data_IF_983446279129
#
_entry.id   IF_983446279129
#
_cell.length_a   1.000
_cell.length_b   1.000
_cell.length_c   1.000
_cell.angle_alpha   90.00
_cell.angle_beta   90.00
_cell.angle_gamma   90.00
#
_symmetry.space_group_name_H-M   'P 1'
#
loop_
_entity.id
_entity.type
_entity.pdbx_description
1 polymer ?
#
# COMPACT_ATOMS: atom_id res chain seq x y z
N UNK A 1 -44.58 35.95 68.16
CA UNK A 1 -43.86 35.02 69.18
C UNK A 1 -42.43 34.63 68.11
N UNK A 2 -41.41 34.76 67.99
CA UNK A 2 -40.47 34.48 67.35
C UNK A 2 -40.69 32.96 67.51
N UNK A 3 -39.77 32.90 66.45
CA UNK A 3 -39.05 30.96 65.94
C UNK A 3 -38.35 31.16 64.18
N UNK A 4 -36.91 31.62 64.43
CA UNK A 4 -36.00 31.98 63.66
C UNK A 4 -35.80 30.37 63.78
N UNK A 5 -36.25 29.62 62.26
CA UNK A 5 -35.27 28.05 62.05
C UNK A 5 -34.35 28.58 60.57
N UNK A 6 -33.14 27.89 60.48
CA UNK A 6 -31.60 27.77 59.90
C UNK A 6 -32.62 26.97 58.62
N UNK A 7 -31.29 27.69 57.73
CA UNK A 7 -30.83 26.87 56.62
C UNK A 7 -30.19 25.84 56.75
N UNK A 8 -30.49 24.72 55.90
CA UNK A 8 -29.37 23.37 55.15
C UNK A 8 -29.67 23.52 53.68
N UNK A 9 -28.55 24.20 53.37
CA UNK A 9 -28.31 24.36 51.75
C UNK A 9 -27.75 22.93 51.88
N UNK A 10 -28.51 21.63 51.25
CA UNK A 10 -28.08 20.35 50.72
C UNK A 10 -27.35 20.34 49.58
N UNK A 11 -25.97 20.43 48.92
CA UNK A 11 -25.46 20.53 48.20
C UNK A 11 -25.07 19.27 47.53
N UNK A 12 -25.51 18.56 46.83
CA UNK A 12 -26.02 17.31 45.78
C UNK A 12 -24.41 16.92 45.34
N UNK A 13 -23.49 16.71 45.33
CA UNK A 13 -22.27 16.35 44.77
C UNK A 13 -22.90 14.90 43.69
N UNK A 14 -22.91 15.50 42.11
CA UNK A 14 -23.28 14.54 40.99
C UNK A 14 -21.32 13.88 40.70
N UNK A 15 -21.66 12.98 41.33
CA UNK A 15 -20.31 12.13 40.52
C UNK A 15 -20.49 11.90 39.52
N UNK A 16 -19.75 12.36 38.01
CA UNK A 16 -20.07 11.76 36.59
C UNK A 16 -18.85 10.68 36.53
N UNK A 17 -19.05 9.44 36.78
CA UNK A 17 -18.13 8.23 36.18
C UNK A 17 -18.04 8.73 34.69
N UNK A 18 -16.98 8.77 34.51
CA UNK A 18 -16.59 8.86 32.66
C UNK A 18 -15.87 7.47 32.82
N UNK A 19 -16.60 6.25 31.79
CA UNK A 19 -16.44 4.95 31.60
C UNK A 19 -15.86 5.13 30.20
N UNK A 20 -14.35 5.63 30.42
CA UNK A 20 -13.26 5.35 29.00
C UNK A 20 -13.39 3.78 28.74
N UNK A 21 -14.19 3.26 27.55
CA UNK A 21 -14.06 2.13 26.84
C UNK A 21 -12.73 2.72 25.80
N UNK A 22 -12.01 2.15 26.26
CA UNK A 22 -10.77 2.00 25.14
C UNK A 22 -10.96 0.76 24.47
N UNK A 23 -11.57 1.02 23.27
CA UNK A 23 -11.43 0.74 22.10
C UNK A 23 -10.21 0.16 21.79
N UNK A 24 -9.32 -0.59 21.81
CA UNK A 24 -7.89 -0.76 20.93
C UNK A 24 -9.03 -1.18 19.95
N UNK A 25 -9.23 -0.29 18.46
CA UNK A 25 -9.43 -0.50 17.67
C UNK A 25 -8.36 -0.95 17.12
N UNK A 26 -7.77 -1.86 16.27
CA UNK A 26 -6.78 -1.94 15.52
C UNK A 26 -7.11 -1.15 14.11
N UNK A 27 -6.35 -0.49 13.85
CA UNK A 27 -6.91 0.39 12.73
C UNK A 27 -6.33 -0.29 11.49
N UNK A 28 -7.81 -0.42 11.16
CA UNK A 28 -7.78 -0.98 9.65
C UNK A 28 -7.38 -0.08 8.52
N UNK A 29 -6.25 -0.74 7.66
CA UNK A 29 -5.59 -0.27 6.39
C UNK A 29 -7.38 0.06 5.82
N UNK A 30 -7.08 1.82 5.63
CA UNK A 30 -7.42 2.52 4.73
C UNK A 30 -7.79 2.72 3.01
N UNK A 31 -7.70 1.44 2.52
CA UNK A 31 -7.39 1.65 1.21
C UNK A 31 -8.87 2.30 0.07
N UNK A 32 -7.58 3.36 -0.50
CA UNK A 32 -8.32 4.59 -1.23
C UNK A 32 -7.98 4.19 -2.61
N UNK A 33 -9.13 4.11 -3.61
CA UNK A 33 -8.86 4.27 -5.15
C UNK A 33 -8.60 5.23 -5.30
N UNK A 34 -7.20 5.47 -6.11
CA UNK A 34 -6.57 6.97 -6.49
C UNK A 34 -6.47 7.14 -7.76
N UNK A 35 -7.33 8.33 -8.31
CA UNK A 35 -6.92 8.50 -9.76
C UNK A 35 -6.05 9.08 -10.23
N UNK A 36 -4.53 8.57 -11.03
CA UNK A 36 -3.08 8.81 -11.16
C UNK A 36 -3.10 9.95 -12.45
N UNK A 37 -3.74 9.39 -13.55
CA UNK A 37 -3.54 10.36 -14.62
C UNK A 37 -4.56 11.62 -14.94
N UNK A 38 -5.35 11.79 -13.91
CA UNK A 38 -6.40 12.66 -13.92
C UNK A 38 -7.71 12.34 -14.41
N UNK A 39 -7.79 11.12 -15.23
CA UNK A 39 -8.54 10.90 -16.39
C UNK A 39 -9.77 10.07 -15.40
N UNK A 40 -10.91 10.55 -14.49
CA UNK A 40 -11.81 9.51 -14.02
C UNK A 40 -13.01 8.85 -14.64
N UNK A 41 -12.81 9.03 -15.96
CA UNK A 41 -13.78 8.23 -17.07
C UNK A 41 -13.06 6.50 -16.78
N UNK A 42 -11.65 6.33 -16.98
CA UNK A 42 -11.11 5.00 -16.83
C UNK A 42 -10.88 4.63 -15.67
N UNK A 43 -12.09 4.87 -14.11
CA UNK A 43 -11.65 4.30 -13.50
C UNK A 43 -10.42 4.33 -12.23
N UNK A 44 -9.28 3.66 -11.96
CA UNK A 44 -8.73 4.59 -10.86
C UNK A 44 -7.42 3.27 -11.41
N UNK A 45 -6.42 3.66 -11.43
CA UNK A 45 -5.17 3.29 -11.86
C UNK A 45 -4.17 3.18 -10.22
N UNK A 46 -4.37 3.44 -9.26
CA UNK A 46 -3.54 3.12 -8.12
C UNK A 46 -4.65 2.96 -6.77
N UNK A 47 -4.02 2.30 -5.82
CA UNK A 47 -4.51 2.11 -4.70
C UNK A 47 -3.64 2.68 -3.64
N UNK A 48 -4.17 4.03 -2.50
CA UNK A 48 -3.52 4.54 -2.04
C UNK A 48 -3.95 3.75 -0.37
N UNK A 49 -2.72 2.96 0.60
CA UNK A 49 -2.70 2.51 1.91
C UNK A 49 -1.79 3.53 2.86
N UNK A 50 -2.79 3.50 3.41
CA UNK A 50 -2.32 4.77 4.58
C UNK A 50 -1.56 4.44 5.56
N UNK A 51 -1.45 3.10 5.68
CA UNK A 51 -0.70 2.21 7.10
C UNK A 51 0.72 2.02 6.25
N UNK A 52 0.87 1.36 5.07
CA UNK A 52 2.12 1.66 4.86
C UNK A 52 2.78 2.49 4.52
N UNK A 53 1.70 3.30 4.21
CA UNK A 53 2.44 4.71 3.12
C UNK A 53 2.56 4.67 1.88
N UNK A 54 2.03 4.03 0.58
CA UNK A 54 2.24 3.23 -0.11
C UNK A 54 1.20 3.49 -1.07
N UNK A 55 1.33 3.86 -2.30
CA UNK A 55 0.32 3.55 -3.48
C UNK A 55 0.89 2.75 -4.13
N UNK A 56 -0.34 0.99 -3.96
CA UNK A 56 -0.34 0.04 -5.11
C UNK A 56 -0.49 0.14 -6.21
N UNK A 57 0.31 -0.29 -7.62
CA UNK A 57 -1.00 -0.09 -8.62
C UNK A 57 -1.82 -1.14 -8.89
N UNK A 58 -3.02 -0.42 -9.25
CA UNK A 58 -4.47 -1.61 -9.83
C UNK A 58 -4.43 -2.31 -9.92
N UNK A 59 -3.62 -2.46 -11.43
CA UNK A 59 -3.07 -3.89 -12.07
C UNK A 59 -2.07 -4.62 -11.48
N UNK A 60 -2.00 -6.20 -11.00
CA UNK A 60 -1.03 -6.92 -10.05
C UNK A 60 -0.52 -7.39 -11.07
N UNK A 61 -0.89 -7.25 -12.30
CA UNK A 61 0.08 -7.77 -13.69
C UNK A 61 -0.08 -6.99 -14.44
N UNK A 62 0.44 -5.83 -14.47
CA UNK A 62 0.92 -4.85 -15.33
C UNK A 62 1.75 -5.59 -16.81
N UNK A 63 2.40 -6.36 -16.51
CA UNK A 63 3.49 -6.92 -17.02
C UNK A 63 3.01 -7.78 -17.75
N UNK A 64 1.52 -8.64 -18.04
CA UNK A 64 1.26 -8.64 -19.14
C UNK A 64 0.68 -8.15 -20.20
N UNK A 65 0.44 -6.98 -19.96
CA UNK A 65 -0.37 -6.25 -21.00
C UNK A 65 0.50 -5.05 -21.44
N UNK A 66 1.62 -4.95 -20.77
CA UNK A 66 2.58 -3.45 -21.20
C UNK A 66 4.00 -4.13 -20.76
N UNK A 67 5.29 -4.21 -21.44
CA UNK A 67 6.60 -4.65 -20.87
C UNK A 67 7.15 -3.36 -20.62
N UNK A 68 7.28 -2.05 -21.06
CA UNK A 68 7.95 -1.20 -20.66
C UNK A 68 9.08 -0.84 -21.96
N UNK A 69 9.35 -1.68 -23.03
CA UNK A 69 10.02 -1.68 -23.99
C UNK A 69 10.79 -2.84 -23.81
N UNK A 70 10.70 -3.80 -23.08
CA UNK A 70 11.63 -5.11 -22.59
C UNK A 70 11.22 -5.95 -23.73
N UNK A 71 12.33 -6.54 -24.03
CA UNK A 71 12.11 -7.55 -25.41
C UNK A 71 12.49 -8.90 -24.84
N UNK A 72 12.62 -9.30 -23.89
CA UNK A 72 13.29 -10.34 -23.33
C UNK A 72 12.73 -10.38 -21.62
N UNK A 73 12.75 -11.42 -20.84
CA UNK A 73 12.68 -11.96 -19.55
C UNK A 73 11.72 -12.22 -18.89
N UNK A 74 10.48 -11.40 -19.88
CA UNK A 74 8.78 -12.16 -19.35
C UNK A 74 7.97 -13.23 -19.71
N UNK A 75 7.52 -13.79 -19.27
CA UNK A 75 6.82 -14.75 -19.87
C UNK A 75 5.39 -14.17 -20.15
N UNK A 76 5.34 -14.73 -21.85
CA UNK A 76 4.37 -14.32 -22.35
C UNK A 76 3.05 -15.33 -22.78
N UNK A 77 3.25 -16.06 -22.52
CA UNK A 77 2.38 -17.51 -22.58
C UNK A 77 2.07 -18.29 -21.08
N UNK A 78 1.25 -18.83 -21.19
CA UNK A 78 0.09 -20.03 -20.12
C UNK A 78 0.10 -19.51 -18.61
N UNK A 79 -0.02 -20.31 -17.79
CA UNK A 79 -0.79 -19.74 -16.86
C UNK A 79 0.18 -18.78 -16.10
N UNK A 80 1.28 -18.31 -16.05
CA UNK A 80 2.43 -17.46 -15.32
C UNK A 80 2.45 -16.37 -16.71
N UNK A 81 1.74 -16.21 -17.32
CA UNK A 81 2.02 -14.53 -18.39
C UNK A 81 1.97 -13.24 -17.28
N UNK A 82 3.05 -12.41 -17.92
CA UNK A 82 3.73 -11.55 -17.02
C UNK A 82 4.70 -11.35 -15.64
N UNK A 83 4.42 -12.99 -15.21
CA UNK A 83 5.47 -13.61 -14.63
C UNK A 83 7.44 -13.03 -15.42
N UNK A 84 8.39 -12.72 -14.06
CA UNK A 84 9.68 -12.69 -14.49
C UNK A 84 10.79 -13.10 -13.45
N UNK A 85 12.14 -13.30 -13.83
CA UNK A 85 12.96 -13.61 -13.29
C UNK A 85 13.44 -12.58 -11.98
N UNK A 86 13.89 -12.35 -11.15
CA UNK A 86 14.14 -11.19 -9.98
C UNK A 86 15.13 -9.93 -10.51
N UNK A 87 16.06 -10.08 -11.43
CA UNK A 87 16.70 -9.36 -11.89
C UNK A 87 16.26 -8.61 -13.35
N UNK A 88 15.17 -9.59 -14.11
CA UNK A 88 13.86 -8.78 -14.53
C UNK A 88 13.02 -7.74 -14.36
N UNK A 89 12.84 -8.02 -12.73
CA UNK A 89 11.83 -7.57 -12.14
C UNK A 89 12.17 -6.07 -12.16
N UNK A 90 13.67 -5.76 -11.71
CA UNK A 90 14.47 -4.69 -11.66
C UNK A 90 14.16 -4.05 -12.73
N UNK A 91 14.96 -4.50 -14.02
CA UNK A 91 14.61 -3.94 -15.15
C UNK A 91 13.55 -3.44 -15.43
N UNK A 92 12.05 -4.06 -15.35
CA UNK A 92 10.81 -3.96 -15.52
C UNK A 92 10.42 -2.21 -14.74
N UNK A 93 11.13 -1.99 -13.56
CA UNK A 93 11.03 -0.74 -12.84
C UNK A 93 11.57 -0.16 -13.18
N UNK A 94 12.99 -0.27 -13.83
CA UNK A 94 13.69 0.68 -14.47
C UNK A 94 12.95 1.39 -15.56
N UNK A 95 12.34 0.69 -16.56
CA UNK A 95 11.86 0.60 -17.73
C UNK A 95 10.71 1.86 -17.44
N UNK A 96 9.83 1.40 -16.81
CA UNK A 96 8.37 1.52 -16.27
C UNK A 96 8.75 3.03 -15.88
N UNK A 97 9.90 3.40 -14.62
CA UNK A 97 9.87 4.44 -14.51
C UNK A 97 10.84 5.33 -15.70
N UNK A 98 11.02 5.35 -16.37
CA UNK A 98 12.08 5.83 -17.69
C UNK A 98 11.06 6.03 -18.83
N UNK A 99 9.63 5.83 -18.84
CA UNK A 99 8.86 6.39 -19.45
C UNK A 99 8.47 7.49 -19.45
N UNK A 100 8.10 8.39 -20.61
CA UNK A 100 7.91 9.49 -21.59
C UNK A 100 8.73 10.37 -21.23
N UNK A 101 10.11 9.92 -21.10
CA UNK A 101 11.72 10.67 -21.58
C UNK A 101 12.13 10.92 -19.83
N UNK A 102 11.58 9.80 -18.93
CA UNK A 102 12.07 9.90 -17.29
C UNK A 102 10.78 10.63 -16.25
N UNK A 103 9.33 11.07 -17.00
CA UNK A 103 8.06 11.21 -15.99
C UNK A 103 7.85 9.72 -15.55
N UNK A 104 8.12 8.59 -15.97
CA UNK A 104 7.75 7.53 -15.36
C UNK A 104 6.28 7.47 -16.21
N UNK A 105 5.80 6.09 -15.70
CA UNK A 105 4.55 5.26 -15.64
C UNK A 105 3.29 6.17 -15.01
N UNK A 106 2.40 6.90 -15.54
CA UNK A 106 1.39 7.61 -15.30
C UNK A 106 1.89 8.77 -14.53
N UNK A 107 3.02 9.34 -15.19
CA UNK A 107 3.71 10.61 -14.32
C UNK A 107 3.90 10.26 -13.40
N UNK A 108 4.42 8.77 -12.93
CA UNK A 108 4.89 8.47 -11.62
C UNK A 108 6.32 7.75 -12.22
N UNK A 109 7.92 8.01 -11.82
CA UNK A 109 8.60 7.61 -11.87
C UNK A 109 9.89 7.41 -9.81
N UNK A 110 8.73 6.56 -9.20
CA UNK A 110 9.09 6.29 -8.26
C UNK A 110 8.80 4.98 -8.19
N UNK A 111 8.68 4.13 -9.03
CA UNK A 111 7.80 2.73 -8.59
C UNK A 111 8.51 2.30 -8.51
N UNK A 112 8.49 1.16 -7.16
CA UNK A 112 9.50 -0.06 -6.84
C UNK A 112 8.81 -1.42 -6.53
N UNK A 113 9.86 -2.34 -6.38
CA UNK A 113 9.44 -3.93 -6.16
C UNK A 113 8.68 -3.78 -4.69
N UNK A 114 7.54 -4.25 -4.25
CA UNK A 114 7.23 -4.52 -2.73
C UNK A 114 8.77 -4.79 -1.66
N UNK A 115 8.18 -3.93 -0.47
CA UNK A 115 9.79 -4.07 0.51
C UNK A 115 9.08 -5.37 1.22
N UNK A 116 10.45 -6.26 1.83
CA UNK A 116 10.37 -6.80 3.14
C UNK A 116 11.67 -6.45 3.80
N UNK A 117 10.78 -6.21 5.62
CA UNK A 117 12.20 -6.85 6.50
C UNK A 117 12.16 -7.16 7.29
N UNK A 118 13.01 -7.89 8.21
CA UNK A 118 13.41 -8.89 9.30
C UNK A 118 11.70 -8.69 10.06
N UNK A 119 11.25 -9.57 10.87
CA UNK A 119 10.28 -9.55 11.30
C UNK A 119 10.75 -9.34 12.89
N UNK A 120 12.30 -9.80 13.22
CA UNK A 120 12.26 -9.23 14.59
C UNK A 120 13.27 -8.48 14.59
N UNK A 121 13.46 -7.48 13.18
CA UNK A 121 13.93 -5.78 13.65
C UNK A 121 15.63 -6.16 13.50
N UNK A 122 16.15 -7.48 13.08
CA UNK A 122 17.75 -7.37 13.13
C UNK A 122 17.97 -8.15 11.88
N UNK A 123 17.60 -9.31 11.68
CA UNK A 123 18.22 -10.44 10.82
C UNK A 123 17.26 -11.02 9.83
N UNK A 124 16.62 -11.22 8.74
CA UNK A 124 15.74 -12.52 8.21
C UNK A 124 16.18 -13.53 8.73
N UNK A 125 15.00 -14.09 9.50
CA UNK A 125 14.94 -15.99 9.68
C UNK A 125 14.46 -16.26 8.96
N UNK A 126 15.25 -16.97 8.01
CA UNK A 126 14.94 -18.11 6.74
C UNK A 126 15.39 -19.17 6.70
N UNK A 127 15.44 -20.05 8.06
CA UNK A 127 15.95 -20.93 8.40
C UNK A 127 14.27 -22.24 8.09
N UNK A 128 14.19 -22.74 9.11
CA UNK A 128 12.47 -23.35 8.68
C UNK A 128 11.45 -23.04 8.75
N UNK A 129 10.45 -22.66 8.16
CA UNK A 129 8.98 -22.23 8.04
C UNK A 129 8.25 -22.20 8.98
N UNK A 130 7.80 -21.37 9.55
CA UNK A 130 6.65 -21.14 10.49
C UNK A 130 5.50 -20.72 10.02
N UNK A 131 4.50 -20.99 11.09
CA UNK A 131 3.11 -21.03 10.48
C UNK A 131 2.24 -19.93 11.37
N UNK A 132 2.83 -19.80 12.55
CA UNK A 132 2.61 -18.36 13.67
C UNK A 132 2.98 -17.12 12.93
N UNK A 133 4.09 -16.92 12.09
CA UNK A 133 4.38 -15.58 11.38
C UNK A 133 5.60 -15.29 12.18
N UNK A 134 6.47 -16.11 13.43
CA UNK A 134 7.19 -15.92 14.46
C UNK A 134 8.94 -15.78 13.81
N UNK A 135 8.72 -15.94 12.14
CA UNK A 135 10.12 -15.88 11.25
C UNK A 135 9.61 -15.55 9.94
N UNK A 136 11.09 -14.90 9.43
CA UNK A 136 10.50 -14.40 7.93
C UNK A 136 9.92 -15.44 6.70
N UNK A 137 9.34 -16.42 7.16
CA UNK A 137 9.65 -17.94 6.20
C UNK A 137 8.29 -18.87 6.41
N UNK A 138 7.25 -18.81 5.63
CA UNK A 138 6.12 -19.94 5.98
C UNK A 138 4.74 -18.50 6.11
N UNK A 139 4.26 -18.80 6.87
CA UNK A 139 2.75 -17.40 6.82
C UNK A 139 2.90 -17.12 8.04
N UNK A 140 1.50 -16.44 8.06
CA UNK A 140 1.26 -15.43 8.94
C UNK A 140 2.12 -14.45 9.35
N UNK A 141 3.09 -13.48 8.86
CA UNK A 141 4.13 -13.23 9.02
C UNK A 141 3.69 -11.59 9.28
N UNK A 142 2.62 -11.31 9.41
CA UNK A 142 1.77 -9.62 9.48
C UNK A 142 0.52 -10.20 9.45
N UNK A 143 -0.14 -11.24 10.17
CA UNK A 143 -1.51 -11.78 9.89
C UNK A 143 -1.60 -11.48 11.65
N UNK A 144 -3.09 -10.67 11.75
CA UNK A 144 -3.81 -10.06 13.09
C UNK A 144 -4.35 -11.08 13.43
N UNK A 145 -4.10 -11.36 14.93
CA UNK A 145 -4.88 -11.86 15.89
C UNK A 145 -6.38 -12.50 15.26
N UNK A 146 -6.27 -14.35 15.06
CA UNK A 146 -7.85 -14.93 14.70
C UNK A 146 -7.93 -15.88 14.38
N UNK A 147 -9.38 -16.21 14.14
CA UNK A 147 -9.34 -17.52 13.95
C UNK A 147 -8.61 -18.09 12.98
N UNK A 148 -7.84 -17.47 12.14
CA UNK A 148 -6.52 -17.84 10.79
C UNK A 148 -5.22 -17.91 11.65
N UNK A 149 -4.79 -17.07 12.51
CA UNK A 149 -3.50 -17.29 13.38
C UNK A 149 -4.20 -17.01 14.96
N UNK A 150 -4.71 -17.90 15.79
CA UNK A 150 -5.00 -18.22 17.13
C UNK A 150 -3.72 -17.73 17.98
N UNK A 151 -2.96 -18.14 17.52
CA UNK A 151 -1.39 -18.30 18.01
C UNK A 151 -0.77 -17.36 17.13
N UNK A 152 -0.64 -16.29 17.42
CA UNK A 152 0.73 -15.31 16.89
C UNK A 152 2.22 -15.33 17.17
N UNK A 153 2.86 -15.63 16.31
CA UNK A 153 4.46 -15.55 16.96
C UNK A 153 4.90 -14.29 17.73
N UNK A 154 5.90 -14.42 18.21
CA UNK A 154 6.66 -13.12 19.11
C UNK A 154 6.64 -12.12 17.58
N UNK A 155 6.60 -10.75 18.25
CA UNK A 155 7.10 -9.76 17.17
C UNK A 155 6.10 -9.65 15.88
N UNK A 156 5.22 -10.45 16.02
CA UNK A 156 4.53 -10.48 14.49
C UNK A 156 3.28 -9.12 14.69
N UNK A 157 2.53 -8.73 16.11
CA UNK A 157 1.80 -8.04 16.10
C UNK A 157 1.70 -6.73 16.24
N UNK A 158 1.02 -5.62 15.08
CA UNK A 158 1.89 -4.37 14.65
C UNK A 158 2.73 -4.80 13.21
N UNK A 159 3.10 -6.02 12.52
CA UNK A 159 3.93 -5.85 12.59
C UNK A 159 3.97 -5.76 10.81
N UNK A 160 4.39 -4.43 10.11
CA UNK A 160 3.83 -4.01 8.70
C UNK A 160 5.21 -4.30 7.51
N UNK A 161 5.91 -4.69 7.94
CA UNK A 161 7.54 -4.72 7.26
C UNK A 161 7.46 -5.95 6.40
N UNK A 162 6.40 -6.44 6.03
CA UNK A 162 6.50 -6.61 4.57
C UNK A 162 5.25 -6.41 3.45
N UNK A 163 5.29 -5.86 3.13
CA UNK A 163 4.30 -5.07 2.47
C UNK A 163 3.19 -5.93 1.62
N UNK A 164 3.76 -7.07 0.69
CA UNK A 164 2.59 -7.77 0.37
C UNK A 164 2.19 -9.00 1.47
N UNK A 165 3.09 -8.95 2.44
CA UNK A 165 2.21 -10.38 3.15
C UNK A 165 1.24 -9.15 4.00
N UNK A 166 1.32 -8.32 4.60
CA UNK A 166 0.39 -7.15 4.48
C UNK A 166 -0.40 -7.21 4.08
N UNK A 167 -0.91 -6.64 2.76
CA UNK A 167 -1.72 -6.47 1.80
C UNK A 167 -2.45 -7.78 1.61
N UNK A 168 -2.08 -8.94 1.59
CA UNK A 168 -2.50 -10.48 1.86
C UNK A 168 -3.58 -10.25 2.95
N UNK A 169 -2.70 -10.03 4.01
CA UNK A 169 -3.37 -10.44 5.48
C UNK A 169 -3.85 -9.87 6.29
N UNK A 170 -4.11 -8.09 5.96
CA UNK A 170 -4.35 -7.43 6.63
C UNK A 170 -5.58 -6.75 5.97
N UNK A 171 -5.37 -5.98 4.25
CA UNK A 171 -6.13 -5.29 3.27
C UNK A 171 -6.85 -6.12 3.04
N UNK A 172 -6.91 -7.84 2.08
CA UNK A 172 -7.35 -8.52 1.86
C UNK A 172 -7.73 -9.30 2.84
N UNK A 173 -7.77 -9.58 4.09
CA UNK A 173 -8.45 -10.42 5.34
C UNK A 173 -8.34 -11.70 4.52
N UNK A 174 -7.10 -12.18 3.79
CA UNK A 174 -7.01 -13.48 3.43
C UNK A 174 -6.44 -14.78 4.09
N UNK A 175 -6.91 -15.88 3.90
CA UNK A 175 -6.66 -16.77 4.94
C UNK A 175 -5.37 -17.88 4.31
N UNK A 176 -4.80 -17.85 5.12
CA UNK A 176 -3.43 -18.51 4.94
C UNK A 176 -3.58 -20.20 4.52
N UNK A 177 -2.67 -21.18 3.68
CA UNK A 177 -2.86 -22.64 4.00
C UNK A 177 -2.79 -22.85 5.25
N UNK A 178 -1.80 -22.79 5.83
CA UNK A 178 -1.83 -23.35 7.15
C UNK A 178 -1.64 -22.12 8.34
N UNK A 179 -2.01 -22.55 9.41
CA UNK A 179 -1.99 -22.17 10.88
C UNK A 179 -1.47 -23.21 11.88
N UNK A 180 -0.78 -22.08 12.90
CA UNK A 180 -0.02 -23.31 14.09
C UNK A 180 0.87 -22.78 14.79
N UNK A 181 1.52 -23.46 15.71
CA UNK A 181 2.35 -22.67 16.53
C UNK A 181 3.79 -23.31 16.02
N UNK A 182 4.91 -22.18 16.02
CA UNK A 182 6.14 -22.56 15.39
C UNK A 182 6.02 -23.06 14.30
N UNK A 183 6.80 -24.44 13.65
CA UNK A 183 6.89 -25.14 12.78
C UNK A 183 5.67 -26.38 12.49
N UNK A 184 4.82 -26.33 13.05
CA UNK A 184 3.88 -26.95 13.01
C UNK A 184 2.14 -26.32 12.23
N UNK A 185 2.76 -26.99 10.81
CA UNK A 185 1.23 -26.10 10.12
C UNK A 185 -0.11 -27.21 10.48
N UNK A 186 -0.96 -26.71 10.24
CA UNK A 186 -2.09 -27.17 10.32
C UNK A 186 -2.92 -26.87 9.18
N UNK A 187 -2.92 -27.56 8.32
CA UNK A 187 -3.66 -27.23 7.05
C UNK A 187 -5.25 -26.68 6.80
N UNK A 188 -5.60 -26.20 6.41
CA UNK A 188 -6.80 -25.69 5.57
C UNK A 188 -7.10 -26.68 4.62
N UNK A 189 -8.15 -26.69 4.03
CA UNK A 189 -8.59 -27.69 2.73
C UNK A 189 -8.56 -26.26 1.82
N UNK A 190 -8.21 -26.63 0.56
CA UNK A 190 -8.29 -26.02 -0.25
C UNK A 190 -9.38 -24.54 -1.00
N UNK A 191 -10.44 -25.37 -0.03
CA UNK A 191 -11.92 -24.33 -0.25
C UNK A 191 -11.85 -23.44 0.55
N UNK A 192 -11.37 -23.38 1.58
CA UNK A 192 -10.96 -22.55 2.35
C UNK A 192 -10.02 -21.30 2.84
N UNK A 193 -8.82 -21.44 1.90
CA UNK A 193 -7.60 -20.63 2.37
C UNK A 193 -7.38 -19.44 0.47
N UNK A 194 -6.72 -18.42 0.63
CA UNK A 194 -6.88 -17.65 -0.47
C UNK A 194 -7.38 -16.54 -0.32
N UNK A 195 -7.19 -15.32 -0.89
CA UNK A 195 -7.44 -14.15 -1.28
C UNK A 195 -9.22 -13.89 -1.70
N UNK A 196 -9.73 -15.22 -2.25
CA UNK A 196 -11.11 -14.87 -2.88
C UNK A 196 -12.21 -15.85 -2.06
N UNK A 197 -11.28 -15.87 -0.69
CA UNK A 197 -12.05 -17.01 0.57
C UNK A 197 -12.13 -16.26 1.62
N UNK A 198 -11.58 -14.59 1.62
CA UNK A 198 -11.55 -14.20 3.06
C UNK A 198 -12.62 -14.07 3.49
N UNK A 199 -13.61 -13.85 4.49
CA UNK A 199 -14.50 -14.07 5.37
C UNK A 199 -15.20 -12.41 5.11
N UNK A 200 -14.66 -11.41 5.29
CA UNK A 200 -15.19 -10.07 5.13
C UNK A 200 -15.68 -9.85 3.35
N UNK A 201 -17.01 -9.14 3.45
CA UNK A 201 -17.28 -8.57 2.08
C UNK A 201 -16.49 -7.54 1.68
N UNK A 202 -15.75 -6.63 2.38
CA UNK A 202 -15.02 -5.62 1.91
C UNK A 202 -13.93 -5.51 2.08
N UNK A 203 -13.43 -6.94 1.29
CA UNK A 203 -11.84 -7.52 1.40
C UNK A 203 -10.94 -6.64 0.73
N UNK A 204 -11.34 -5.24 -0.17
CA UNK A 204 -10.76 -4.55 -1.09
C UNK A 204 -10.46 -5.20 -2.16
N UNK A 205 -10.66 -6.52 -2.35
CA UNK A 205 -9.91 -7.12 -3.86
C UNK A 205 -10.32 -6.83 -5.02
N UNK A 206 -11.69 -5.49 -5.02
CA UNK A 206 -12.40 -5.22 -5.80
C UNK A 206 -11.93 -3.54 -6.55
N UNK A 207 -10.89 -3.72 -5.36
CA UNK A 207 -9.97 -2.27 -6.31
C UNK A 207 -9.24 -2.55 -6.62
N UNK A 208 -8.57 -3.76 -6.85
CA UNK A 208 -7.57 -4.91 -7.81
C UNK A 208 -8.07 -5.09 -8.69
N UNK A 209 -7.33 -5.44 -10.16
CA UNK A 209 -7.34 -6.03 -11.19
C UNK A 209 -6.01 -7.28 -11.49
N UNK A 210 -6.53 -8.25 -12.25
CA UNK A 210 -5.54 -9.47 -12.50
C UNK A 210 -4.56 -9.91 -11.65
N UNK A 211 -5.05 -9.87 -10.00
CA UNK A 211 -4.75 -10.47 -9.00
C UNK A 211 -4.33 -12.01 -9.25
N UNK A 212 -2.53 -12.51 -9.49
CA UNK A 212 -2.39 -13.92 -9.69
C UNK A 212 -2.49 -14.38 -8.28
N UNK A 213 -3.70 -15.33 -8.34
CA UNK A 213 -3.44 -16.11 -7.25
C UNK A 213 -4.33 -17.47 -7.26
N UNK A 214 -4.83 -17.74 -8.43
CA UNK A 214 -4.86 -18.72 -8.89
C UNK A 214 -4.76 -20.23 -8.84
N UNK A 215 -3.26 -20.47 -9.28
CA UNK A 215 -2.41 -21.26 -9.53
C UNK A 215 -1.77 -21.74 -8.64
N UNK A 216 -0.89 -22.58 -8.23
CA UNK A 216 -0.36 -23.06 -7.42
C UNK A 216 1.32 -22.89 -8.15
N UNK A 217 2.03 -22.02 -7.68
CA UNK A 217 3.57 -21.15 -8.17
C UNK A 217 2.80 -19.51 -8.28
N UNK A 218 1.80 -18.93 -8.37
CA UNK A 218 1.69 -17.58 -8.30
C UNK A 218 2.24 -16.94 -6.83
N UNK A 219 3.31 -16.67 -7.32
CA UNK A 219 3.94 -15.72 -6.31
C UNK A 219 4.12 -14.35 -6.82
N UNK A 220 4.45 -13.42 -6.29
CA UNK A 220 5.44 -11.74 -6.31
C UNK A 220 6.49 -11.75 -5.35
N UNK A 221 7.38 -11.14 -6.30
CA UNK A 221 8.88 -10.98 -5.79
C UNK A 221 8.48 -9.94 -5.48
N UNK A 222 9.68 -9.48 -4.25
CA UNK A 222 10.03 -8.52 -3.53
C UNK A 222 11.67 -7.85 -3.61
N UNK A 223 11.99 -6.67 -3.07
CA UNK A 223 13.39 -5.71 -3.57
C UNK A 223 14.25 -6.77 -2.70
N UNK A 224 13.72 -7.53 -1.97
CA UNK A 224 14.92 -8.08 -0.50
C UNK A 224 15.79 -9.45 -1.80
N UNK A 225 17.04 -9.31 -1.75
CA UNK A 225 17.77 -10.39 -2.27
C UNK A 225 18.03 -11.39 -0.95
N UNK A 226 17.90 -12.79 -0.94
CA UNK A 226 18.99 -13.46 0.30
C UNK A 226 19.96 -13.90 -0.58
N UNK A 227 20.41 -15.02 0.64
CA UNK A 227 21.69 -15.97 0.15
C UNK A 227 22.04 -16.80 -1.05
N UNK A 228 22.93 -17.17 -1.33
CA UNK A 228 22.63 -18.34 -2.54
C UNK A 228 21.90 -18.34 -3.46
N UNK A 229 21.91 -17.01 -4.56
CA UNK A 229 20.88 -17.25 -5.39
C UNK A 229 19.57 -16.91 -5.16
N UNK A 230 19.22 -16.93 -4.11
CA UNK A 230 17.90 -16.73 -3.69
C UNK A 230 17.22 -15.34 -3.46
N UNK A 231 15.58 -15.12 -3.74
CA UNK A 231 15.60 -14.04 -3.34
C UNK A 231 13.95 -14.00 -2.75
N UNK A 232 13.73 -12.94 -1.59
CA UNK A 232 12.13 -13.22 -1.43
C UNK A 232 10.90 -12.85 -2.21
N UNK A 233 10.44 -14.06 -1.71
CA UNK A 233 8.78 -13.70 -2.37
C UNK A 233 7.65 -13.97 -1.56
N UNK A 234 6.47 -13.71 -2.12
CA UNK A 234 5.58 -13.85 -1.33
C UNK A 234 3.84 -14.38 -2.23
N UNK A 235 3.94 -15.42 -1.95
CA UNK A 235 2.67 -16.85 -2.45
C UNK A 235 1.76 -16.29 -2.03
N UNK A 236 0.70 -15.13 -3.02
CA UNK A 236 -0.63 -15.23 -2.83
C UNK A 236 -1.71 -15.91 -2.92
N UNK A 237 -1.07 -17.83 -3.66
CA UNK A 237 -1.97 -18.71 -3.64
C UNK A 237 -2.02 -19.05 -2.16
N UNK A 238 -1.42 -19.35 -1.60
CA UNK A 238 -0.60 -20.13 0.03
C UNK A 238 -0.53 -19.07 0.91
N UNK A 239 -0.33 -17.85 0.78
CA UNK A 239 -0.18 -16.62 1.65
C UNK A 239 1.20 -16.98 2.59
N UNK A 240 2.11 -17.63 2.03
CA UNK A 240 3.32 -17.28 2.33
C UNK A 240 4.56 -16.80 1.59
N UNK A 241 5.53 -16.46 2.52
CA UNK A 241 6.37 -15.93 2.60
C UNK A 241 8.01 -16.86 2.45
N UNK A 242 8.68 -17.17 1.17
CA UNK A 242 9.47 -17.85 1.29
C UNK A 242 10.55 -17.40 0.57
N UNK A 243 11.74 -18.20 0.14
CA UNK A 243 13.19 -18.42 -0.90
C UNK A 243 12.10 -18.87 -2.46
N UNK A 244 13.00 -18.74 -3.25
CA UNK A 244 12.71 -19.16 -4.33
C UNK A 244 14.28 -18.74 -5.16
N UNK A 245 14.53 -19.40 -5.98
CA UNK A 245 16.41 -18.83 -7.16
C UNK A 245 15.89 -17.67 -7.45
N UNK A 246 16.65 -16.67 -7.68
CA UNK A 246 16.31 -15.19 -8.58
C UNK A 246 16.26 -15.88 -10.33
N UNK A 247 16.66 -17.14 -10.87
CA UNK A 247 16.36 -17.69 -11.79
C UNK A 247 14.60 -17.69 -12.26
N UNK A 248 13.82 -18.08 -10.85
CA UNK A 248 12.49 -18.15 -11.04
C UNK A 248 11.98 -17.41 -11.37
N UNK A 249 10.69 -17.96 -12.00
CA UNK A 249 9.56 -16.83 -12.64
C UNK A 249 8.46 -16.49 -11.67
N UNK A 250 8.13 -15.10 -11.65
CA UNK A 250 7.22 -15.08 -10.32
C UNK A 250 6.47 -13.39 -10.85
N UNK A 251 5.51 -13.15 -10.39
CA UNK A 251 4.67 -11.76 -10.93
C UNK A 251 5.79 -10.49 -10.32
N UNK A 252 4.86 -9.55 -10.32
CA UNK A 252 5.35 -8.31 -9.87
C UNK A 252 4.37 -7.30 -9.47
N UNK A 253 4.14 -6.84 -8.60
CA UNK A 253 2.76 -5.86 -7.96
C UNK A 253 3.97 -4.93 -7.70
N UNK A 254 3.66 -3.69 -8.31
CA UNK A 254 4.79 -2.32 -8.55
C UNK A 254 3.88 -1.58 -6.90
N UNK A 255 4.40 -0.67 -6.38
CA UNK A 255 4.25 0.04 -5.26
C UNK A 255 4.95 1.62 -5.87
N UNK A 256 4.18 2.34 -5.53
CA UNK A 256 5.15 3.48 -5.04
C UNK A 256 5.06 3.85 -3.90
N UNK A 257 5.90 5.27 -3.23
CA UNK A 257 6.01 5.69 -2.20
C UNK A 257 5.11 6.67 -1.89
N UNK A 258 4.20 7.02 -0.60
CA UNK A 258 3.09 8.17 -0.43
C UNK A 258 1.84 7.76 -1.25
N UNK A 259 1.09 8.72 -1.42
CA UNK A 259 -0.16 9.20 -1.97
C UNK A 259 0.09 9.78 -3.51
N UNK A 260 0.28 9.12 -4.67
CA UNK A 260 0.91 9.35 -6.07
C UNK A 260 0.38 10.44 -6.60
N UNK A 261 -0.99 10.62 -5.96
CA UNK A 261 -2.27 11.15 -7.16
C UNK A 261 -2.55 12.33 -6.25
N UNK A 262 -1.84 12.88 -4.71
CA UNK A 262 -2.12 14.02 -4.41
C UNK A 262 -0.98 14.75 -4.60
N UNK A 263 -0.16 14.31 -5.59
CA UNK A 263 0.66 15.57 -6.34
C UNK A 263 0.01 16.22 -7.56
N UNK A 264 -0.93 15.83 -8.13
CA UNK A 264 -1.37 16.15 -9.09
C UNK A 264 -2.38 16.97 -8.38
N UNK A 265 -2.52 18.35 -7.75
CA UNK A 265 -3.07 19.28 -7.54
C UNK A 265 -2.91 20.05 -8.79
N UNK A 266 -4.31 20.43 -9.33
CA UNK A 266 -4.28 21.53 -10.61
C UNK A 266 -3.67 22.89 -10.16
N UNK A 267 -2.84 23.48 -10.58
CA UNK A 267 -2.53 24.99 -9.69
C UNK A 267 -3.91 25.78 -9.55
N UNK A 268 -4.54 26.31 -8.69
CA UNK A 268 -5.90 26.64 -8.84
C UNK A 268 -6.28 27.59 -10.38
N UNK A 269 -6.89 27.73 -10.29
CA UNK A 269 -7.13 28.57 -11.36
C UNK A 269 -6.87 30.28 -11.05
N UNK A 270 -7.08 30.40 -9.82
CA UNK A 270 -6.31 31.66 -9.13
C UNK A 270 -5.00 31.91 -9.31
N UNK A 271 -4.05 30.88 -9.48
CA UNK A 271 -2.98 30.97 -9.91
C UNK A 271 -2.53 31.80 -10.74
N UNK A 272 -3.49 31.34 -12.38
CA UNK A 272 -2.95 31.83 -13.30
C UNK A 272 -3.80 33.47 -13.68
N UNK A 273 -5.21 33.49 -12.29
CA UNK A 273 -5.54 34.92 -12.23
C UNK A 273 -4.61 35.85 -11.97
N UNK A 274 -3.56 35.29 -10.32
CA UNK A 274 -2.91 36.37 -10.21
C UNK A 274 -1.66 36.61 -10.67
N UNK A 275 -1.29 35.47 -11.72
CA UNK A 275 0.09 36.12 -12.80
C UNK A 275 -0.65 36.88 -13.81
N UNK A 276 -2.01 36.76 -14.40
CA UNK A 276 -3.14 37.55 -15.65
C UNK A 276 -2.79 38.91 -14.32
N UNK A 277 -3.47 39.02 -13.62
CA UNK A 277 -3.80 40.16 -12.73
C UNK A 277 -2.38 41.37 -12.22
N UNK A 278 -1.48 40.51 -11.93
CA UNK A 278 0.00 41.00 -11.67
C UNK A 278 0.70 42.06 -12.99
N UNK A 279 0.28 40.94 -14.13
CA UNK A 279 0.76 41.83 -15.15
C UNK A 279 0.14 42.82 -15.44
N UNK A 280 -1.14 42.87 -15.98
CA UNK A 280 -2.31 43.61 -16.06
C UNK A 280 -1.92 44.88 -15.00
N UNK A 281 -1.54 44.52 -13.54
CA UNK A 281 -0.99 45.84 -12.85
C UNK A 281 0.12 46.54 -12.90
N UNK A 282 1.07 45.60 -13.41
CA UNK A 282 2.37 46.29 -14.17
C UNK A 282 2.36 47.39 -15.37
N UNK A 283 1.50 46.91 -16.48
CA UNK A 283 1.38 47.67 -17.72
C UNK A 283 0.50 48.87 -17.43
N UNK A 284 -0.36 49.17 -16.75
CA UNK A 284 -1.39 50.42 -15.79
C UNK A 284 -0.61 51.07 -15.46
N UNK A 285 1.07 50.46 -14.17
CA UNK A 285 1.69 51.89 -13.69
C UNK A 285 2.40 52.10 -14.47
N UNK A 286 2.84 51.61 -15.79
CA UNK A 286 3.79 52.45 -16.91
C UNK A 286 2.95 53.20 -17.76
N UNK A 287 1.65 52.63 -17.83
CA UNK A 287 0.96 53.85 -18.58
C UNK A 287 1.10 55.51 -17.63
N UNK A 288 0.22 55.31 -16.51
CA UNK A 288 0.36 56.54 -15.52
C UNK A 288 1.56 57.02 -15.61
N UNK A 289 2.84 56.91 -15.46
CA UNK A 289 4.38 57.42 -14.83
C UNK A 289 4.51 58.61 -16.75
N UNK A 290 3.24 57.94 -17.85
CA UNK A 290 3.94 58.65 -19.07
C UNK A 290 3.12 59.71 -19.08
N UNK A 291 1.95 59.53 -17.78
CA UNK A 291 1.19 60.85 -18.74
C UNK A 291 1.39 61.56 -17.75
N UNK A 292 2.50 61.51 -16.33
CA UNK A 292 2.38 62.35 -15.38
C UNK A 292 3.61 63.52 -15.75
N UNK A 293 4.35 63.03 -16.95
CA UNK A 293 5.76 64.05 -17.99
C UNK A 293 5.08 65.14 -18.76
N UNK A 294 3.87 64.94 -18.53
CA UNK A 294 3.32 66.01 -20.12
C UNK A 294 2.69 66.95 -19.40
N UNK A 295 2.77 66.64 -17.83
CA UNK A 295 1.86 67.71 -16.67
C UNK A 295 2.85 68.80 -16.16
N UNK A 296 4.15 68.88 -16.43
CA UNK A 296 5.33 69.90 -16.09
C UNK A 296 5.93 70.54 -16.83
N UNK A 297 5.21 71.42 -18.04
CA UNK A 297 4.96 72.20 -18.96
C UNK A 297 3.77 72.74 -18.69
N UNK A 298 3.60 73.89 -17.69
CA UNK A 298 3.06 75.19 -17.80
C UNK A 298 3.40 75.72 -16.64
#
# INVERSE_FOLDING_TARGET
MKLINKRKTMFTSVTITLSTLLFTGVAQAALTAVDIDGNASNGHEGVYDDVLDITWLANANIAASNQFGLTSGISMGGPFIGSMNWSTAEAFVSAMNAQNGGDGYLGVNTWRRPTATPVNGTNFVLGSATYDGSTDKGSNVTAPPGVYNPTPGPNTLGFIGSELAYHYYNNFEAIPECSGTGTTCVKYNLNLYGIHRAPDPNNYVSLFENIQSEYVGNAYWTDVPADNNEAIRFSSFWGSQGLDDVDDFHHLWVVAPGNVAASAVPLPAAAWLFGAALTGLITLRQHSRKYRSIARYH
#
